data_IF_044692463118
#
_entry.id   IF_044692463118
#
_cell.length_a   1.000
_cell.length_b   1.000
_cell.length_c   1.000
_cell.angle_alpha   90.00
_cell.angle_beta   90.00
_cell.angle_gamma   90.00
#
_symmetry.space_group_name_H-M   'P 1'
#
loop_
_entity.id
_entity.type
_entity.pdbx_description
1 polymer ?
#
# COMPACT_ATOMS: atom_id res chain seq x y z
N UNK A 1 18.37 4.25 -12.28
CA UNK A 1 16.81 3.91 -12.37
C UNK A 1 16.61 3.17 -10.77
N UNK A 2 15.36 3.84 -10.15
CA UNK A 2 14.78 3.51 -9.27
C UNK A 2 14.70 2.22 -9.26
N UNK A 3 14.21 1.59 -8.36
CA UNK A 3 13.61 0.09 -7.90
C UNK A 3 12.59 0.34 -7.07
N UNK A 4 11.17 0.29 -7.20
CA UNK A 4 9.91 -0.17 -6.29
C UNK A 4 9.46 -1.71 -6.16
N UNK A 5 9.73 -1.84 -5.30
CA UNK A 5 9.20 -3.52 -4.59
C UNK A 5 7.69 -3.09 -4.21
N UNK A 6 6.56 -3.83 -4.78
CA UNK A 6 5.28 -3.48 -4.52
C UNK A 6 4.96 -5.10 -4.31
N UNK A 7 4.29 -5.17 -2.87
CA UNK A 7 3.58 -6.18 -2.12
C UNK A 7 1.96 -5.69 -2.69
N UNK A 8 0.92 -6.78 -3.43
CA UNK A 8 -0.08 -6.54 -3.30
C UNK A 8 -0.15 -5.77 -5.29
N UNK A 9 0.76 -6.13 -5.90
CA UNK A 9 0.81 -5.35 -7.09
C UNK A 9 -0.55 -5.86 -7.86
N UNK A 10 -1.13 -6.83 -8.14
CA UNK A 10 -1.63 -7.79 -8.88
C UNK A 10 -3.28 -6.82 -9.31
N UNK A 11 -3.68 -6.33 -8.13
CA UNK A 11 -4.92 -6.26 -8.91
C UNK A 11 -5.42 -4.51 -8.07
N UNK A 12 -6.34 -4.01 -7.89
CA UNK A 12 -6.81 -2.98 -7.22
C UNK A 12 -5.78 -1.58 -7.10
N UNK A 13 -5.43 -1.17 -6.32
CA UNK A 13 -4.50 -0.33 -6.04
C UNK A 13 -3.33 -0.46 -6.15
N UNK A 14 -2.81 -1.81 -5.88
CA UNK A 14 -0.87 -1.93 -6.10
C UNK A 14 -0.95 -2.32 -7.21
N UNK A 15 -1.71 -2.65 -8.96
CA UNK A 15 -1.52 -2.49 -10.01
C UNK A 15 -1.74 -0.89 -10.73
N UNK A 16 -2.70 -0.31 -9.80
CA UNK A 16 -2.25 1.21 -10.02
C UNK A 16 -0.81 1.73 -10.29
N UNK A 17 -0.06 1.48 -8.57
CA UNK A 17 1.40 1.53 -8.57
C UNK A 17 2.17 0.89 -9.12
N UNK A 18 1.49 -0.34 -9.38
CA UNK A 18 2.73 -0.90 -10.92
C UNK A 18 2.76 -0.51 -11.84
N UNK A 19 1.55 0.49 -12.53
CA UNK A 19 1.54 0.66 -13.45
C UNK A 19 2.29 2.65 -13.94
N UNK A 20 1.95 3.13 -13.24
CA UNK A 20 2.27 4.80 -12.48
C UNK A 20 3.91 3.99 -12.33
N UNK A 21 4.66 3.30 -11.31
CA UNK A 21 5.92 3.52 -11.57
C UNK A 21 6.95 2.63 -12.55
N UNK A 22 6.28 1.47 -13.20
CA UNK A 22 6.69 1.37 -14.81
C UNK A 22 6.76 2.07 -15.56
N UNK A 23 5.46 3.61 -15.42
CA UNK A 23 5.22 4.60 -16.73
C UNK A 23 6.20 5.52 -16.21
N UNK A 24 7.00 5.49 -15.02
CA UNK A 24 7.77 6.63 -14.26
C UNK A 24 9.40 6.30 -14.55
N UNK A 25 9.47 5.03 -15.22
CA UNK A 25 10.76 4.10 -15.56
C UNK A 25 11.26 3.46 -14.44
N UNK A 26 10.55 2.99 -13.61
CA UNK A 26 10.74 2.12 -12.64
C UNK A 26 10.91 1.09 -12.61
N UNK A 27 12.05 0.13 -12.46
CA UNK A 27 12.75 -0.99 -12.38
C UNK A 27 11.56 -1.53 -11.48
N UNK A 28 9.99 -1.99 -11.79
CA UNK A 28 9.27 -3.09 -10.73
C UNK A 28 9.58 -4.39 -10.36
N UNK A 29 9.66 -4.62 -9.14
CA UNK A 29 9.82 -5.89 -8.06
C UNK A 29 8.59 -6.09 -7.75
N UNK A 30 7.97 -7.43 -7.87
CA UNK A 30 6.50 -7.75 -6.79
C UNK A 30 6.55 -9.43 -6.56
N UNK A 31 5.79 -9.47 -5.46
CA UNK A 31 5.54 -10.57 -4.98
C UNK A 31 4.00 -10.63 -5.27
N UNK A 32 3.50 -12.01 -5.89
CA UNK A 32 2.15 -12.23 -6.62
C UNK A 32 1.90 -13.75 -6.40
N UNK A 33 0.83 -14.37 -5.73
CA UNK A 33 0.41 -15.42 -5.06
C UNK A 33 -0.05 -16.02 -6.60
N UNK A 34 -0.80 -15.46 -7.75
CA UNK A 34 -1.27 -16.28 -8.89
C UNK A 34 -0.12 -16.23 -9.91
N UNK A 35 0.22 -17.63 -10.09
CA UNK A 35 1.16 -18.14 -11.63
C UNK A 35 0.21 -17.24 -12.68
N UNK A 36 -0.93 -17.32 -13.06
CA UNK A 36 -1.20 -16.00 -14.08
C UNK A 36 -1.11 -14.74 -14.10
N UNK A 37 -1.55 -14.11 -12.69
CA UNK A 37 -0.81 -12.79 -12.62
C UNK A 37 0.73 -12.70 -12.67
N UNK A 38 1.20 -13.47 -12.43
CA UNK A 38 2.65 -13.53 -12.34
C UNK A 38 3.31 -13.39 -13.98
N UNK A 39 2.49 -14.19 -14.88
CA UNK A 39 2.54 -14.34 -16.54
C UNK A 39 2.56 -12.89 -16.99
N UNK A 40 1.01 -12.13 -16.55
CA UNK A 40 0.70 -11.49 -16.85
C UNK A 40 1.49 -10.01 -16.79
N UNK A 41 1.97 -9.52 -15.32
CA UNK A 41 2.84 -8.97 -14.63
C UNK A 41 4.44 -9.11 -15.59
N UNK A 42 4.38 -10.09 -15.66
CA UNK A 42 5.59 -10.20 -16.49
C UNK A 42 6.16 -9.70 -18.29
N UNK A 43 4.94 -10.13 -18.14
CA UNK A 43 4.82 -9.50 -19.77
C UNK A 43 4.51 -7.70 -19.74
N UNK A 44 4.76 -7.22 -19.03
CA UNK A 44 4.78 -5.44 -18.49
C UNK A 44 5.63 -5.34 -18.18
N UNK A 45 6.86 -6.43 -18.06
CA UNK A 45 8.61 -5.76 -17.56
C UNK A 45 8.14 -5.88 -16.11
N UNK A 46 7.80 -6.60 -15.31
CA UNK A 46 7.77 -6.52 -13.80
C UNK A 46 8.56 -7.84 -13.68
N UNK A 47 9.78 -7.53 -13.08
CA UNK A 47 10.34 -8.72 -12.17
C UNK A 47 9.37 -9.20 -10.95
N UNK A 48 9.12 -10.27 -11.22
CA UNK A 48 7.88 -10.69 -10.27
C UNK A 48 8.59 -12.29 -9.84
N UNK A 49 8.01 -12.28 -8.75
CA UNK A 49 8.11 -13.46 -7.55
C UNK A 49 6.96 -14.09 -7.26
N UNK A 50 6.87 -15.27 -7.29
CA UNK A 50 5.72 -16.20 -7.14
C UNK A 50 5.84 -16.56 -5.74
N UNK A 51 4.90 -15.70 -4.89
CA UNK A 51 4.86 -16.22 -3.41
C UNK A 51 3.55 -15.71 -2.95
N UNK A 52 3.22 -16.07 -1.65
CA UNK A 52 2.28 -15.52 -0.62
C UNK A 52 2.97 -14.61 0.58
N UNK A 53 2.27 -13.30 0.62
CA UNK A 53 2.89 -12.50 1.68
C UNK A 53 2.67 -12.69 3.03
N UNK A 54 2.09 -14.34 3.00
CA UNK A 54 1.77 -14.78 4.71
C UNK A 54 2.77 -15.87 4.69
N UNK A 55 3.82 -15.87 3.89
CA UNK A 55 5.10 -17.12 4.02
C UNK A 55 6.17 -16.14 4.29
N UNK A 56 6.80 -15.65 5.10
CA UNK A 56 7.89 -15.10 5.15
C UNK A 56 9.38 -15.05 4.75
N UNK A 57 9.44 -16.34 4.12
CA UNK A 57 10.37 -16.87 3.26
C UNK A 57 10.14 -15.78 1.88
N UNK A 58 9.02 -16.23 1.32
CA UNK A 58 8.58 -15.41 0.14
C UNK A 58 8.74 -14.24 -0.09
N UNK A 59 8.44 -13.55 1.70
CA UNK A 59 8.83 -12.16 1.82
C UNK A 59 9.93 -11.32 1.15
N UNK A 60 11.30 -12.44 2.42
CA UNK A 60 12.20 -11.98 2.31
C UNK A 60 12.92 -12.25 0.79
N UNK A 61 12.71 -13.40 0.01
CA UNK A 61 13.23 -13.31 -1.29
C UNK A 61 12.77 -12.34 -1.82
N UNK A 62 11.50 -11.79 -1.78
CA UNK A 62 11.62 -10.35 -2.25
C UNK A 62 11.69 -9.52 -2.39
N UNK A 63 12.31 -9.05 -0.97
CA UNK A 63 13.09 -7.80 -0.24
C UNK A 63 14.47 -8.09 -0.96
N UNK A 64 15.26 -9.13 -0.91
CA UNK A 64 16.95 -9.29 -1.23
C UNK A 64 16.48 -9.23 -3.04
N UNK A 65 15.81 -10.09 -3.64
CA UNK A 65 15.69 -9.38 -5.14
C UNK A 65 15.52 -8.03 -5.49
N UNK A 66 14.66 -7.06 -4.21
CA UNK A 66 15.06 -5.93 -5.02
C UNK A 66 15.94 -5.03 -4.68
N UNK A 67 16.38 -5.80 -3.85
CA UNK A 67 17.63 -4.91 -3.17
C UNK A 67 17.67 -3.78 -2.52
N UNK A 68 18.88 -3.64 -1.72
CA UNK A 68 18.95 -2.67 -0.49
C UNK A 68 18.58 -0.93 -0.72
N UNK A 69 18.80 -0.74 -2.05
CA UNK A 69 18.23 0.71 -2.19
C UNK A 69 17.22 0.66 -3.14
N UNK A 70 16.27 -0.42 -3.09
CA UNK A 70 14.74 -0.07 -3.30
C UNK A 70 13.80 0.61 -2.42
N UNK A 71 12.99 1.13 -3.03
CA UNK A 71 11.42 2.09 -2.02
C UNK A 71 10.45 0.85 -2.41
N UNK A 72 9.88 0.64 -0.99
CA UNK A 72 8.76 -0.30 -1.03
C UNK A 72 7.50 0.65 -0.82
N UNK A 73 6.44 0.04 -1.36
CA UNK A 73 5.04 -0.18 -0.90
C UNK A 73 4.24 -1.75 -0.52
N UNK A 74 3.80 -1.60 0.18
CA UNK A 74 2.55 -2.31 0.64
C UNK A 74 1.20 -1.58 0.15
N UNK A 75 0.71 -2.51 -0.49
CA UNK A 75 -0.92 -2.23 -0.43
C UNK A 75 -1.84 -3.29 -0.36
N UNK A 76 -1.28 -3.91 0.53
CA UNK A 76 -1.73 -5.31 1.08
C UNK A 76 -2.93 -5.80 1.80
N UNK A 77 -4.02 -6.03 1.55
CA UNK A 77 -5.66 -6.17 2.37
C UNK A 77 -6.43 -6.99 1.70
N UNK A 78 -6.98 -7.52 2.54
CA UNK A 78 -7.90 -8.27 1.95
C UNK A 78 -9.15 -7.96 2.72
N UNK A 79 -10.43 -8.79 1.72
CA UNK A 79 -12.00 -8.15 2.53
C UNK A 79 -12.88 -9.25 2.39
N UNK A 80 -13.12 -9.58 3.30
CA UNK A 80 -14.00 -11.19 4.04
C UNK A 80 -12.71 -12.23 3.99
N UNK A 81 -11.74 -12.58 4.37
CA UNK A 81 -11.28 -13.48 3.22
C UNK A 81 -10.43 -14.23 4.63
N UNK A 82 -10.62 -15.74 5.10
CA UNK A 82 -10.69 -16.77 5.89
C UNK A 82 -9.28 -16.29 6.62
N UNK A 83 -8.44 -15.99 5.52
CA UNK A 83 -6.89 -15.58 6.04
C UNK A 83 -6.02 -14.15 6.03
N UNK A 84 -6.73 -13.24 6.82
CA UNK A 84 -6.22 -11.84 6.43
C UNK A 84 -5.01 -11.40 6.53
N UNK A 85 -5.04 -10.91 5.50
CA UNK A 85 -3.35 -10.27 5.13
C UNK A 85 -2.98 -9.02 5.80
N UNK A 86 -4.03 -8.35 6.35
CA UNK A 86 -3.89 -7.32 6.55
C UNK A 86 -2.91 -6.65 7.69
N UNK A 87 -3.03 -7.56 8.72
CA UNK A 87 -1.90 -7.18 9.70
C UNK A 87 -0.50 -8.58 9.65
N UNK A 88 -0.72 -9.29 9.22
CA UNK A 88 0.67 -10.64 9.23
C UNK A 88 1.15 -10.28 7.76
N UNK A 89 0.55 -10.44 6.73
CA UNK A 89 1.66 -9.61 5.50
C UNK A 89 2.20 -8.42 5.69
N UNK A 90 1.78 -7.39 6.39
CA UNK A 90 2.26 -6.39 6.57
C UNK A 90 3.61 -6.42 7.02
N UNK A 91 3.10 -7.24 9.07
CA UNK A 91 4.37 -7.35 9.02
C UNK A 91 5.24 -8.23 9.04
N UNK A 92 5.24 -8.86 7.98
CA UNK A 92 6.51 -9.82 7.38
C UNK A 92 6.74 -9.09 6.26
N UNK A 93 5.91 -8.05 5.69
CA UNK A 93 6.83 -7.24 5.03
C UNK A 93 8.07 -5.91 5.54
N UNK A 94 6.98 -5.46 6.84
CA UNK A 94 7.97 -4.99 7.64
C UNK A 94 9.38 -5.45 8.23
N UNK A 95 9.09 -6.68 9.25
CA UNK A 95 10.10 -7.48 9.63
C UNK A 95 11.42 -8.14 8.51
N UNK A 96 10.70 -8.13 7.16
CA UNK A 96 12.13 -8.62 5.91
C UNK A 96 12.91 -7.66 5.49
N UNK A 97 11.88 -5.79 5.67
CA UNK A 97 12.29 -4.93 5.36
C UNK A 97 13.52 -4.43 6.10
N UNK A 98 13.48 -4.71 7.63
CA UNK A 98 14.22 -4.26 8.51
C UNK A 98 16.00 -5.45 8.44
N UNK A 99 15.45 -7.01 8.36
CA UNK A 99 16.14 -7.90 8.20
C UNK A 99 17.50 -7.99 6.78
N UNK A 100 16.76 -7.29 5.46
CA UNK A 100 17.66 -7.13 4.53
C UNK A 100 18.01 -5.52 4.50
N UNK A 101 17.89 -4.90 5.25
CA UNK A 101 18.45 -3.38 5.06
C UNK A 101 17.86 -2.33 4.90
N UNK A 102 16.48 -2.71 3.87
CA UNK A 102 15.60 -1.76 3.15
C UNK A 102 15.08 -0.56 4.09
N UNK A 103 15.00 0.50 3.46
CA UNK A 103 15.20 1.74 4.45
C UNK A 103 13.40 2.04 4.05
N UNK A 104 13.12 2.63 2.81
CA UNK A 104 11.91 3.03 2.42
C UNK A 104 10.80 2.21 2.09
N UNK A 105 9.68 2.20 3.56
CA UNK A 105 8.37 2.11 3.09
C UNK A 105 7.10 3.04 3.01
N UNK A 106 6.18 2.63 2.00
CA UNK A 106 5.00 3.64 1.56
C UNK A 106 3.87 2.17 1.94
N UNK A 107 3.37 2.29 3.49
CA UNK A 107 2.11 1.47 4.01
C UNK A 107 1.08 2.26 3.63
N UNK A 108 0.19 1.44 2.85
CA UNK A 108 -1.29 1.71 2.40
C UNK A 108 -2.16 1.27 3.17
N UNK A 109 -2.64 1.98 4.27
CA UNK A 109 -4.08 1.26 4.83
C UNK A 109 -5.74 1.76 4.65
N UNK A 110 -6.10 2.84 5.39
CA UNK A 110 -7.15 3.37 5.15
C UNK A 110 -7.88 3.71 5.92
N UNK A 111 -8.84 4.99 5.77
CA UNK A 111 -9.30 5.62 6.58
C UNK A 111 -10.19 4.82 7.75
N UNK A 112 -10.12 5.56 8.60
CA UNK A 112 -10.78 4.52 9.69
C UNK A 112 -9.67 3.45 10.53
N UNK A 113 -8.04 4.28 10.13
CA UNK A 113 -7.37 2.77 11.25
C UNK A 113 -6.43 3.97 12.06
N UNK A 114 -6.04 3.52 13.32
CA UNK A 114 -5.74 4.21 14.54
C UNK A 114 -6.46 5.53 14.66
N UNK A 115 -5.61 6.94 14.84
CA UNK A 115 -6.97 7.86 15.62
C UNK A 115 -7.94 8.04 14.53
N UNK A 116 -8.03 7.52 13.74
CA UNK A 116 -8.93 8.37 12.69
C UNK A 116 -9.75 6.79 12.55
N UNK A 117 -10.09 6.50 13.89
CA UNK A 117 -10.88 5.36 13.89
C UNK A 117 -12.33 6.28 14.36
N UNK A 118 -12.48 6.98 15.49
CA UNK A 118 -13.34 7.91 15.94
C UNK A 118 -14.62 8.21 14.55
N UNK A 119 -13.36 8.80 13.61
CA UNK A 119 -14.70 9.40 11.85
C UNK A 119 -15.13 7.91 11.64
N UNK A 120 -14.55 6.65 11.85
CA UNK A 120 -15.40 5.44 10.84
C UNK A 120 -17.03 5.67 11.20
N UNK A 121 -18.08 6.12 10.50
CA UNK A 121 -19.22 5.74 10.55
C UNK A 121 -19.88 4.22 11.30
N UNK A 122 -20.16 4.33 11.83
CA UNK A 122 -21.19 3.08 12.30
C UNK A 122 -21.25 1.78 11.16
N UNK A 123 -21.60 2.03 10.24
CA UNK A 123 -22.01 1.14 9.27
C UNK A 123 -20.91 0.97 8.67
N UNK A 124 -19.81 1.75 8.62
CA UNK A 124 -18.67 0.91 8.10
C UNK A 124 -17.81 -0.38 9.14
N UNK A 125 -18.07 0.56 10.23
CA UNK A 125 -17.35 -0.44 11.26
C UNK A 125 -17.99 -1.55 11.00
N UNK A 126 -19.09 -1.74 11.34
CA UNK A 126 -19.92 -2.82 10.91
C UNK A 126 -19.80 -3.83 9.39
N UNK A 127 -19.07 -3.28 8.72
CA UNK A 127 -19.05 -3.71 6.83
C UNK A 127 -17.72 -4.40 7.12
N UNK A 128 -16.93 -3.67 7.29
CA UNK A 128 -14.95 -3.81 7.31
C UNK A 128 -14.39 -3.40 8.64
N UNK A 129 -14.78 -2.91 9.66
CA UNK A 129 -14.04 -2.40 11.17
C UNK A 129 -13.19 -3.71 11.45
N UNK A 130 -13.45 -4.74 11.41
CA UNK A 130 -12.01 -6.46 11.76
C UNK A 130 -11.32 -5.79 11.06
N UNK A 131 -11.32 -5.85 9.64
CA UNK A 131 -9.90 -5.26 8.16
C UNK A 131 -9.16 -4.06 8.87
N UNK A 132 -9.97 -3.03 9.13
CA UNK A 132 -9.25 -1.59 10.02
C UNK A 132 -8.75 -1.99 11.06
N UNK A 133 -9.48 -2.13 11.88
CA UNK A 133 -7.95 -2.78 13.07
C UNK A 133 -7.13 -3.70 12.87
N UNK A 134 -7.02 -4.94 11.72
CA UNK A 134 -5.95 -5.53 11.20
C UNK A 134 -4.85 -4.81 10.49
N UNK A 135 -5.17 -3.75 10.03
CA UNK A 135 -4.67 -2.49 10.02
C UNK A 135 -3.85 -1.56 10.67
N UNK A 136 -4.59 -0.94 11.36
CA UNK A 136 -3.96 -0.31 12.56
C UNK A 136 -2.89 -1.06 13.44
N UNK A 137 -2.88 -2.36 13.53
CA UNK A 137 -2.30 -3.12 14.13
C UNK A 137 -1.21 -2.99 13.50
N UNK A 138 -1.22 -3.26 12.16
CA UNK A 138 -0.25 -3.20 10.94
C UNK A 138 0.59 -1.73 11.09
N UNK A 139 0.00 -0.60 11.16
CA UNK A 139 0.36 1.04 12.01
C UNK A 139 1.35 0.71 12.52
N UNK A 140 0.56 0.48 13.81
CA UNK A 140 1.38 0.33 15.19
C UNK A 140 2.88 -0.42 15.52
N UNK A 141 2.46 -1.49 14.13
CA UNK A 141 4.25 -2.30 14.05
C UNK A 141 5.18 -1.50 13.34
N UNK A 142 4.29 -1.36 12.49
CA UNK A 142 5.56 -0.14 11.55
C UNK A 142 6.17 1.20 11.96
N UNK A 143 5.47 1.67 13.01
CA UNK A 143 5.50 3.23 13.52
C UNK A 143 6.80 2.66 14.69
N UNK A 144 6.69 1.53 15.30
CA UNK A 144 7.83 1.12 15.96
C UNK A 144 9.00 0.53 15.49
N UNK A 145 9.38 0.81 13.84
CA UNK A 145 10.55 -0.09 13.31
C UNK A 145 11.17 1.11 13.05
N UNK A 146 13.12 0.20 12.88
CA UNK A 146 13.59 1.48 11.86
C UNK A 146 13.68 2.01 10.88
N UNK A 147 12.38 1.61 10.23
CA UNK A 147 11.78 2.58 8.25
C UNK A 147 11.78 3.42 8.59
N UNK A 148 12.21 4.30 7.54
CA UNK A 148 11.92 5.34 6.71
C UNK A 148 10.18 5.41 6.73
N UNK A 149 9.63 4.71 6.97
CA UNK A 149 7.94 4.79 6.76
C UNK A 149 7.09 6.10 6.12
N UNK A 150 6.38 5.67 5.58
CA UNK A 150 4.80 6.70 5.38
C UNK A 150 3.70 6.04 5.62
N UNK A 151 2.55 6.50 6.57
CA UNK A 151 1.20 6.03 6.01
C UNK A 151 0.43 6.90 5.13
N UNK A 152 -0.14 6.35 3.76
CA UNK A 152 -1.26 6.47 3.29
C UNK A 152 -2.44 5.82 4.01
N UNK A 153 -3.87 6.69 4.49
CA UNK A 153 -5.03 6.00 4.39
C UNK A 153 -5.83 6.81 3.12
N UNK A 154 -6.15 6.24 2.47
CA UNK A 154 -7.25 6.10 1.39
C UNK A 154 -8.36 6.46 2.09
N UNK A 155 -9.34 7.29 1.07
CA UNK A 155 -11.05 7.18 1.20
C UNK A 155 -11.00 6.08 0.28
N UNK A 156 -12.78 6.57 0.48
CA UNK A 156 -13.54 4.88 -0.65
C UNK A 156 -12.91 4.51 -1.85
N UNK A 157 -11.88 3.71 -1.98
CA UNK A 157 -11.08 3.61 -3.61
C UNK A 157 -12.30 3.16 -4.84
N UNK A 158 -12.51 3.92 -6.22
CA UNK A 158 -13.04 3.84 -7.15
C UNK A 158 -11.57 3.21 -8.31
N UNK A 159 -12.45 2.52 -9.07
CA UNK A 159 -11.56 2.85 -10.60
C UNK A 159 -11.98 3.76 -11.66
N UNK A 160 -11.05 4.56 -12.45
CA UNK A 160 -11.51 5.11 -13.48
C UNK A 160 -10.13 6.29 -13.66
N UNK A 161 -10.37 6.89 -14.24
CA UNK A 161 -8.91 8.01 -14.92
C UNK A 161 -8.68 8.98 -13.51
N UNK A 162 -7.57 9.23 -13.18
CA UNK A 162 -7.12 10.29 -12.16
C UNK A 162 -8.23 11.62 -12.74
N UNK A 163 -8.67 11.91 -11.46
CA UNK A 163 -9.04 13.23 -11.63
C UNK A 163 -7.84 14.38 -11.29
N UNK A 164 -7.02 14.21 -10.98
CA UNK A 164 -5.90 15.50 -10.64
C UNK A 164 -6.42 16.26 -9.21
N UNK A 165 -7.52 15.84 -8.32
CA UNK A 165 -8.32 16.55 -7.48
C UNK A 165 -8.28 15.71 -6.38
N UNK A 166 -7.08 14.90 -6.18
CA UNK A 166 -6.88 14.17 -4.50
C UNK A 166 -6.11 15.06 -3.77
N UNK A 167 -6.73 15.02 -2.71
CA UNK A 167 -5.81 15.80 -1.90
C UNK A 167 -5.64 14.95 -0.21
N UNK A 168 -4.15 15.57 -0.15
CA UNK A 168 -3.46 15.00 1.20
C UNK A 168 -3.99 15.78 2.53
N UNK A 169 -4.04 15.09 3.61
CA UNK A 169 -4.70 15.73 4.67
C UNK A 169 -3.78 15.22 5.68
N UNK A 170 -3.82 15.69 6.91
CA UNK A 170 -3.21 15.90 8.57
C UNK A 170 -3.95 15.89 9.54
N UNK A 171 -4.10 15.08 10.68
CA UNK A 171 -4.93 15.20 11.62
C UNK A 171 -6.38 16.05 11.52
N UNK A 172 -7.09 15.22 10.27
CA UNK A 172 -8.31 15.89 9.82
C UNK A 172 -9.38 14.76 9.55
N UNK A 173 -10.64 15.24 10.06
CA UNK A 173 -12.12 14.16 9.43
C UNK A 173 -11.92 14.13 8.08
N UNK A 174 -11.62 12.96 7.52
CA UNK A 174 -11.98 12.73 5.68
C UNK A 174 -12.80 11.91 5.51
N UNK A 175 -13.58 12.22 4.48
CA UNK A 175 -14.62 11.01 4.11
C UNK A 175 -14.92 11.10 2.47
N UNK A 176 -15.44 10.46 2.27
CA UNK A 176 -15.73 10.23 0.55
C UNK A 176 -15.14 9.24 -0.03
N UNK A 177 -14.43 9.49 -1.59
CA UNK A 177 -14.41 8.91 -2.38
C UNK A 177 -12.55 9.44 -2.71
N UNK A 178 -12.30 8.35 -3.47
CA UNK A 178 -10.96 8.32 -4.25
C UNK A 178 -10.56 7.71 -5.35
N UNK A 179 -9.82 7.95 -6.55
CA UNK A 179 -9.56 7.37 -7.61
C UNK A 179 -8.22 6.76 -7.23
N UNK A 180 -8.33 5.05 -7.77
CA UNK A 180 -7.04 4.43 -7.27
C UNK A 180 -5.40 5.15 -7.95
N UNK A 181 -6.06 5.64 -9.40
CA UNK A 181 -4.46 6.28 -10.09
C UNK A 181 -4.14 7.25 -8.92
N UNK A 182 -5.41 8.35 -8.39
CA UNK A 182 -4.65 9.54 -8.07
C UNK A 182 -4.02 8.77 -6.53
N UNK A 183 -4.27 8.17 -5.88
CA UNK A 183 -4.13 7.26 -4.95
C UNK A 183 -2.07 7.10 -5.22
N UNK A 184 -2.49 6.28 -6.35
CA UNK A 184 -0.88 5.47 -6.92
C UNK A 184 0.14 6.65 -7.39
N UNK A 185 -0.54 7.88 -8.24
CA UNK A 185 0.27 9.17 -8.10
C UNK A 185 0.50 9.78 -6.90
N UNK A 186 -0.14 10.13 -6.06
CA UNK A 186 0.20 10.98 -4.59
C UNK A 186 1.29 9.70 -4.07
N UNK A 187 0.90 8.67 -3.83
CA UNK A 187 1.36 7.69 -3.22
C UNK A 187 3.23 7.09 -3.26
N UNK A 188 3.58 7.43 -5.06
CA UNK A 188 4.94 7.55 -5.02
C UNK A 188 5.27 9.25 -5.25
N UNK A 189 4.64 9.89 -5.35
CA UNK A 189 5.33 11.22 -4.45
C UNK A 189 5.98 11.61 -3.19
N UNK A 190 4.74 10.64 -2.35
CA UNK A 190 5.55 10.98 -0.34
C UNK A 190 6.16 9.94 -0.32
N UNK A 191 6.40 8.66 -1.36
CA UNK A 191 7.35 7.92 -1.41
C UNK A 191 9.02 8.07 -1.39
N UNK A 192 9.06 9.46 -2.94
CA UNK A 192 10.24 10.06 -2.90
C UNK A 192 10.42 11.32 -2.18
N UNK A 193 9.74 11.92 -1.15
CA UNK A 193 9.55 12.98 -0.71
C UNK A 193 10.37 12.40 0.97
N UNK A 194 11.43 12.79 1.33
CA UNK A 194 12.06 12.71 2.48
C UNK A 194 11.17 13.44 3.71
N UNK A 195 10.30 14.45 3.54
CA UNK A 195 10.04 15.18 4.33
C UNK A 195 8.70 14.64 4.62
N UNK A 196 8.23 13.07 4.09
CA UNK A 196 6.84 12.17 4.56
C UNK A 196 7.40 11.25 5.60
N UNK A 197 8.70 11.14 5.60
CA UNK A 197 9.11 10.02 6.58
C UNK A 197 8.46 10.44 8.03
N UNK A 198 7.76 9.18 8.39
CA UNK A 198 7.08 9.62 10.24
C UNK A 198 6.12 9.97 9.92
N UNK A 199 5.31 10.63 8.75
CA UNK A 199 4.06 10.93 8.70
C UNK A 199 3.02 9.84 7.95
N UNK A 200 2.01 10.60 8.85
CA UNK A 200 1.02 10.00 8.53
C UNK A 200 -0.24 10.68 7.49
N UNK A 201 -0.41 10.29 6.47
CA UNK A 201 -1.55 11.49 5.61
C UNK A 201 -3.13 10.51 5.25
N UNK A 202 -4.40 11.23 5.70
CA UNK A 202 -5.48 11.06 4.36
C UNK A 202 -5.31 11.55 3.15
N UNK A 203 -5.89 10.50 2.19
CA UNK A 203 -5.93 11.06 1.13
C UNK A 203 -7.90 10.85 0.29
N UNK A 204 -8.37 12.13 0.25
CA UNK A 204 -9.74 11.87 -0.46
C UNK A 204 -9.72 12.39 -1.89
N UNK A 205 -10.96 12.83 -2.71
CA UNK A 205 -11.14 13.78 -3.82
C UNK A 205 -12.93 14.65 -3.37
N UNK A 206 -12.39 15.74 -2.59
CA UNK A 206 -13.78 16.25 -1.84
C UNK A 206 -15.04 16.66 -3.26
N UNK A 207 -15.10 16.30 -4.48
CA UNK A 207 -16.09 16.62 -5.37
C UNK A 207 -15.98 14.73 -6.11
N UNK A 208 -15.74 14.34 -5.67
CA UNK A 208 -15.92 12.71 -6.15
C UNK A 208 -17.14 11.82 -5.41
N UNK A 209 -18.31 11.99 -5.80
CA UNK A 209 -19.16 11.85 -5.34
C UNK A 209 -19.60 10.23 -5.89
N UNK A 210 -20.50 9.26 -5.29
CA UNK A 210 -20.83 7.70 -6.08
C UNK A 210 -21.48 8.31 -6.36
N UNK A 211 -21.63 7.86 -7.89
CA UNK A 211 -22.63 7.76 -9.08
C UNK A 211 -23.66 6.67 -8.66
#
# INVERSE_FOLDING_TARGET
>A
MPTTLIFGASRGLGRAFTHHALADGHRVVALVRSPEMATELGAQGVDVIEGDALDPAAVQQACARAGQDAQVVSTLGSFRQAAPVDYQGNRHVIDAMEQAGLKRLLLVTSLGCGDSWQYLPQRARAAFGHEVRLKSLAESWLQTSSLAWTILRPAGLQDGDATGRAELSQGKEVHGLVRRTDVATQGLRLLADETAVGQIYAIGDPELQRG
#
